data_IF_284120717610
#
_entry.id   IF_284120717610
#
_cell.length_a   1.000
_cell.length_b   1.000
_cell.length_c   1.000
_cell.angle_alpha   90.00
_cell.angle_beta   90.00
_cell.angle_gamma   90.00
#
_symmetry.space_group_name_H-M   'P 1'
#
loop_
_entity.id
_entity.type
_entity.pdbx_description
1 polymer ?
#
# COMPACT_ATOMS: atom_id res chain seq x y z
N UNK A 1 25.67 -1.84 -12.16
CA UNK A 1 25.73 -0.15 -11.93
C UNK A 1 25.35 0.57 -13.07
N UNK A 2 24.73 1.53 -12.99
CA UNK A 2 23.67 2.34 -14.19
C UNK A 2 23.93 3.80 -14.39
N UNK A 3 24.19 4.40 -14.82
CA UNK A 3 24.46 6.04 -15.59
C UNK A 3 23.39 6.73 -15.50
N UNK A 4 22.12 6.47 -15.36
CA UNK A 4 20.80 6.64 -14.96
C UNK A 4 19.93 5.80 -14.51
N UNK A 5 18.59 6.73 -14.19
CA UNK A 5 17.18 5.79 -13.77
C UNK A 5 16.51 4.92 -14.71
N UNK A 6 16.64 5.79 -15.99
CA UNK A 6 15.77 5.20 -17.00
C UNK A 6 16.78 4.04 -17.83
N UNK A 7 18.04 4.01 -17.49
CA UNK A 7 19.27 2.79 -17.96
C UNK A 7 18.40 1.50 -17.07
N UNK A 8 18.36 1.62 -15.45
CA UNK A 8 18.14 0.74 -14.94
C UNK A 8 16.19 0.03 -15.26
N UNK A 9 15.75 1.24 -15.35
CA UNK A 9 14.50 0.76 -15.87
C UNK A 9 14.43 -0.14 -17.10
N UNK A 10 15.14 0.15 -18.19
CA UNK A 10 15.60 -0.20 -19.28
C UNK A 10 16.38 -2.36 -18.82
N UNK A 11 16.92 -2.30 -18.23
CA UNK A 11 17.50 -3.44 -17.82
C UNK A 11 16.17 -4.09 -16.98
N UNK A 12 15.70 -3.73 -16.19
CA UNK A 12 14.02 -4.78 -15.83
C UNK A 12 13.26 -5.02 -16.77
N UNK A 13 13.19 -4.09 -17.93
CA UNK A 13 12.06 -4.23 -18.46
C UNK A 13 12.25 -5.58 -20.04
N UNK A 14 13.86 -5.41 -19.52
CA UNK A 14 14.59 -6.37 -20.58
C UNK A 14 14.43 -7.65 -19.61
N UNK A 15 14.25 -7.70 -18.17
CA UNK A 15 14.35 -8.93 -17.79
C UNK A 15 15.98 -9.06 -17.00
N UNK A 16 16.69 -8.43 -17.45
CA UNK A 16 18.31 -8.38 -16.83
C UNK A 16 18.07 -8.39 -15.07
N UNK A 17 17.44 -7.59 -14.35
CA UNK A 17 16.86 -7.21 -13.22
C UNK A 17 15.98 -7.33 -12.88
N UNK A 18 15.50 -7.37 -11.59
CA UNK A 18 14.55 -7.65 -10.81
C UNK A 18 14.24 -6.64 -10.01
N UNK A 19 12.83 -5.99 -9.39
CA UNK A 19 12.36 -4.74 -8.80
C UNK A 19 13.24 -5.02 -7.20
N UNK A 20 13.46 -5.71 -7.30
CA UNK A 20 14.29 -5.83 -5.38
C UNK A 20 15.75 -5.98 -5.60
N UNK A 21 16.28 -6.03 -6.76
CA UNK A 21 17.65 -6.24 -7.56
C UNK A 21 18.06 -4.90 -6.91
N UNK A 22 19.55 -4.76 -5.96
CA UNK A 22 19.68 -3.81 -5.14
C UNK A 22 20.80 -3.27 -6.30
N UNK A 23 20.83 -1.89 -6.89
CA UNK A 23 21.76 -1.51 -7.88
C UNK A 23 22.04 -0.25 -7.19
N UNK A 24 23.36 0.24 -7.82
CA UNK A 24 23.88 1.12 -8.03
C UNK A 24 23.72 2.53 -9.18
N UNK A 25 22.99 3.59 -8.89
CA UNK A 25 22.39 4.40 -9.61
C UNK A 25 23.22 5.89 -9.86
N UNK A 26 23.85 6.08 -10.86
CA UNK A 26 24.04 7.76 -10.35
C UNK A 26 22.85 8.76 -10.97
N UNK A 27 22.74 9.34 -9.71
CA UNK A 27 21.61 10.59 -9.89
C UNK A 27 22.76 11.84 -9.98
N UNK A 28 21.94 12.65 -10.83
CA UNK A 28 22.94 13.87 -11.25
C UNK A 28 21.93 15.06 -11.05
N UNK A 29 21.75 16.25 -10.07
CA UNK A 29 20.68 17.19 -9.96
C UNK A 29 21.89 18.44 -10.04
N UNK A 30 21.26 19.81 -10.52
CA UNK A 30 21.53 20.62 -10.56
C UNK A 30 21.10 21.35 -9.43
N UNK A 31 21.92 22.35 -8.08
CA UNK A 31 20.90 22.55 -7.20
C UNK A 31 22.17 23.78 -7.37
N UNK A 32 21.51 25.13 -6.99
CA UNK A 32 22.03 26.20 -6.75
C UNK A 32 23.33 26.39 -7.67
N UNK A 33 22.91 25.93 -9.32
CA UNK A 33 23.66 26.52 -10.20
C UNK A 33 24.93 25.17 -10.57
N UNK A 34 25.13 24.23 -9.47
CA UNK A 34 26.50 23.23 -9.39
C UNK A 34 25.78 21.90 -10.13
N UNK A 35 26.20 21.18 -10.97
CA UNK A 35 25.91 20.08 -10.92
C UNK A 35 26.29 18.93 -9.79
N UNK A 36 25.51 18.13 -9.07
CA UNK A 36 26.32 17.54 -8.45
C UNK A 36 25.68 16.07 -8.70
N UNK A 37 26.43 15.28 -8.62
CA UNK A 37 26.29 14.11 -8.90
C UNK A 37 26.81 12.56 -7.81
N UNK A 38 25.75 11.97 -7.61
CA UNK A 38 26.70 10.80 -6.41
C UNK A 38 26.26 9.55 -6.84
N UNK A 39 27.10 8.10 -6.46
CA UNK A 39 26.14 6.63 -6.83
C UNK A 39 25.21 6.78 -5.14
N UNK A 40 23.85 6.81 -5.78
CA UNK A 40 22.79 6.13 -4.75
C UNK A 40 22.88 4.55 -5.02
N UNK A 41 22.96 3.54 -4.00
CA UNK A 41 22.66 2.76 -3.75
C UNK A 41 21.28 2.41 -3.32
N UNK A 42 20.19 1.49 -4.29
CA UNK A 42 19.04 1.35 -3.74
C UNK A 42 18.26 0.12 -4.71
N UNK A 43 16.81 0.12 -4.87
CA UNK A 43 16.39 -1.04 -6.01
C UNK A 43 15.95 -0.13 -6.64
N UNK A 44 15.50 -0.96 -8.22
CA UNK A 44 14.92 -0.61 -8.97
C UNK A 44 13.24 -0.02 -8.87
N UNK A 45 12.52 -0.99 -7.85
CA UNK A 45 11.52 -0.50 -7.46
C UNK A 45 10.84 0.71 -6.73
N UNK A 46 11.89 0.65 -5.30
CA UNK A 46 12.32 2.63 -5.36
C UNK A 46 11.81 3.34 -5.53
N UNK A 47 13.15 3.22 -7.06
CA UNK A 47 13.30 4.40 -7.94
C UNK A 47 12.00 4.80 -8.78
N UNK A 48 11.41 3.76 -9.14
CA UNK A 48 10.02 3.52 -10.34
C UNK A 48 8.81 4.14 -8.72
N UNK A 49 8.97 4.00 -7.83
CA UNK A 49 7.85 4.82 -6.50
C UNK A 49 7.98 5.97 -6.74
N UNK A 50 9.44 6.69 -6.45
CA UNK A 50 9.92 8.16 -6.02
C UNK A 50 9.61 8.64 -7.43
N UNK A 51 9.85 8.06 -8.58
CA UNK A 51 9.48 8.56 -9.78
C UNK A 51 7.77 9.69 -9.32
N UNK A 52 7.00 8.63 -8.82
CA UNK A 52 5.53 9.05 -9.02
C UNK A 52 4.91 9.86 -7.81
N UNK A 53 6.06 10.23 -6.84
CA UNK A 53 5.93 10.81 -5.86
C UNK A 53 6.67 12.59 -5.55
N UNK A 54 6.52 13.56 -5.62
CA UNK A 54 6.80 14.82 -5.56
C UNK A 54 8.39 14.18 -4.21
N UNK A 55 9.32 14.98 -4.57
CA UNK A 55 10.72 14.84 -3.73
C UNK A 55 10.88 16.14 -2.99
N UNK A 56 9.78 16.65 -2.09
CA UNK A 56 9.50 17.66 -1.33
C UNK A 56 8.88 17.29 0.17
N UNK A 57 8.38 15.91 0.69
CA UNK A 57 7.65 15.66 1.39
C UNK A 57 8.11 15.96 2.49
N UNK A 58 9.87 16.14 2.95
CA UNK A 58 10.16 15.60 4.66
C UNK A 58 10.06 14.55 4.72
N UNK A 59 10.32 13.35 4.23
CA UNK A 59 10.71 12.34 4.94
C UNK A 59 12.02 12.06 4.87
N UNK A 60 12.88 12.55 3.71
CA UNK A 60 14.58 12.42 3.94
C UNK A 60 14.58 13.92 4.83
N UNK A 61 15.94 13.90 5.81
CA UNK A 61 16.02 15.34 6.47
C UNK A 61 17.52 15.41 4.74
N UNK A 62 17.32 16.88 4.31
CA UNK A 62 17.96 17.13 3.77
C UNK A 62 18.56 18.60 4.45
N UNK A 63 19.98 18.15 5.09
CA UNK A 63 20.66 19.20 5.89
C UNK A 63 22.15 19.71 4.79
N UNK A 64 22.49 18.79 4.04
CA UNK A 64 23.75 18.86 3.02
C UNK A 64 23.15 18.93 1.77
N UNK A 65 24.04 19.47 0.94
CA UNK A 65 24.27 19.62 -0.49
C UNK A 65 23.76 17.75 -1.25
N UNK A 66 24.26 16.50 -0.44
CA UNK A 66 24.29 15.75 -0.97
C UNK A 66 22.88 15.12 -0.66
N UNK A 67 22.40 15.50 0.40
CA UNK A 67 20.91 14.57 0.65
C UNK A 67 19.69 15.32 -0.08
N UNK A 68 20.22 16.00 -0.84
CA UNK A 68 18.88 16.48 -2.19
C UNK A 68 19.26 15.37 -2.85
N UNK A 69 20.26 14.38 -3.34
CA UNK A 69 19.87 13.82 -4.10
C UNK A 69 20.05 12.25 -3.61
N UNK A 70 19.30 12.08 -2.44
CA UNK A 70 18.90 10.90 -1.91
C UNK A 70 17.28 10.88 -2.19
N UNK A 71 16.63 9.76 -2.70
CA UNK A 71 15.36 9.84 -2.75
C UNK A 71 14.44 10.11 -1.45
N UNK A 72 13.35 10.94 -1.30
CA UNK A 72 12.49 10.71 -0.46
C UNK A 72 11.45 9.76 0.48
N UNK A 73 11.57 8.84 -0.09
CA UNK A 73 11.36 6.68 0.50
C UNK A 73 12.18 5.84 0.26
N UNK A 74 12.67 5.58 1.34
CA UNK A 74 13.56 4.14 0.64
C UNK A 74 13.06 3.35 1.96
N UNK A 75 12.17 3.29 2.46
CA UNK A 75 11.59 2.49 3.70
C UNK A 75 10.60 1.71 2.41
N UNK A 76 9.91 0.66 3.20
CA UNK A 76 8.85 -0.29 2.74
C UNK A 76 7.69 0.67 3.17
N UNK A 77 6.86 0.82 2.30
CA UNK A 77 5.53 1.52 2.09
C UNK A 77 4.35 0.43 2.13
N UNK A 78 3.51 0.76 3.23
CA UNK A 78 2.77 -0.20 3.93
C UNK A 78 1.09 0.78 3.49
N UNK A 79 0.23 0.39 4.11
CA UNK A 79 -0.87 1.09 4.31
C UNK A 79 -0.87 2.47 4.94
N UNK A 80 -0.28 2.63 6.14
CA UNK A 80 -0.14 3.44 7.14
C UNK A 80 0.99 4.42 6.13
N UNK A 81 2.40 4.04 6.19
CA UNK A 81 3.20 4.77 5.64
C UNK A 81 2.39 5.71 4.02
N UNK A 82 1.60 5.07 3.42
CA UNK A 82 0.80 5.47 2.21
C UNK A 82 0.20 6.55 2.75
N UNK A 83 -0.62 6.47 3.52
CA UNK A 83 -1.47 7.66 4.27
C UNK A 83 -1.00 8.69 4.59
N UNK A 84 0.52 8.51 5.39
CA UNK A 84 0.90 9.75 5.93
C UNK A 84 1.90 10.11 4.51
N UNK A 85 2.05 9.90 3.70
CA UNK A 85 2.40 10.32 2.51
C UNK A 85 1.78 11.15 1.36
N UNK A 86 0.83 10.30 0.98
CA UNK A 86 -0.44 11.58 1.35
C UNK A 86 -1.09 12.42 1.51
N UNK A 87 -0.96 12.42 3.31
CA UNK A 87 -1.69 13.63 3.90
C UNK A 87 -0.59 14.71 4.27
N UNK A 88 0.99 14.08 4.14
CA UNK A 88 2.26 15.34 3.37
C UNK A 88 2.45 15.86 2.05
N UNK A 89 2.14 15.42 1.11
CA UNK A 89 1.72 15.47 -0.46
C UNK A 89 0.81 16.87 -0.04
N UNK A 90 -0.35 16.32 0.68
CA UNK A 90 -1.72 17.54 0.56
C UNK A 90 -1.18 18.57 1.49
N UNK A 91 -0.26 18.32 1.87
CA UNK A 91 0.17 19.97 3.15
C UNK A 91 0.93 20.22 2.36
N UNK A 92 1.97 20.03 2.10
CA UNK A 92 2.80 21.20 1.17
C UNK A 92 2.93 21.24 -0.22
N UNK A 93 2.06 20.36 -1.09
CA UNK A 93 2.09 20.78 -2.41
C UNK A 93 0.31 21.26 -2.47
N UNK A 94 -1.18 21.35 -2.09
CA UNK A 94 -1.66 21.00 -1.99
C UNK A 94 -2.74 20.36 -2.97
N UNK A 95 -4.22 20.49 -3.21
CA UNK A 95 -4.77 19.58 -3.60
C UNK A 95 -4.89 18.86 -4.93
N UNK A 96 -4.73 19.94 -5.55
CA UNK A 96 -4.34 19.43 -7.24
C UNK A 96 -3.02 18.41 -7.05
N UNK A 97 -2.09 19.11 -6.93
CA UNK A 97 -0.92 17.66 -7.29
C UNK A 97 -0.92 16.60 -6.58
N UNK A 98 -1.51 16.70 -5.14
CA UNK A 98 -1.89 15.38 -4.64
C UNK A 98 -2.88 14.52 -5.29
N UNK A 99 -3.83 14.91 -5.94
CA UNK A 99 -5.04 14.22 -6.83
C UNK A 99 -3.75 13.49 -8.05
N UNK A 100 -2.95 14.19 -8.71
CA UNK A 100 -2.01 13.66 -9.38
C UNK A 100 -1.35 12.41 -9.26
N UNK A 101 -0.61 12.97 -8.39
CA UNK A 101 -0.26 12.11 -7.16
C UNK A 101 -0.80 10.34 -6.93
N UNK A 102 -1.80 10.85 -6.55
CA UNK A 102 -2.74 9.86 -6.13
C UNK A 102 -2.62 8.83 -7.52
N UNK A 103 -3.57 9.82 -8.59
CA UNK A 103 -3.83 8.88 -10.02
C UNK A 103 -2.30 8.26 -10.42
N UNK A 104 -1.46 8.74 -10.21
CA UNK A 104 0.16 8.11 -10.37
C UNK A 104 0.47 6.77 -9.42
N UNK A 105 0.32 6.42 -8.69
CA UNK A 105 0.16 5.78 -7.47
C UNK A 105 -0.55 4.56 -7.97
N UNK A 106 -1.88 5.19 -7.84
CA UNK A 106 -3.07 3.99 -8.80
C UNK A 106 -2.57 3.33 -9.46
N UNK A 107 -1.92 4.03 -10.57
CA UNK A 107 -1.92 3.72 -12.15
C UNK A 107 -0.65 2.62 -11.45
N UNK A 108 0.57 2.92 -10.99
CA UNK A 108 1.50 1.66 -10.62
C UNK A 108 0.95 0.87 -10.17
N UNK A 109 0.14 0.95 -8.84
CA UNK A 109 -0.82 -0.05 -7.87
C UNK A 109 -1.51 -1.55 -8.64
N UNK A 110 -1.90 -0.64 -9.76
CA UNK A 110 -2.89 -1.79 -11.09
C UNK A 110 -1.84 -2.12 -12.28
N UNK A 111 -1.12 -1.67 -12.53
CA UNK A 111 0.40 -2.36 -13.71
C UNK A 111 1.22 -3.17 -12.50
N UNK A 112 1.43 -2.70 -11.82
CA UNK A 112 2.51 -4.23 -10.73
C UNK A 112 1.60 -5.20 -10.31
N UNK A 113 0.09 -4.86 -10.02
CA UNK A 113 -0.41 -6.11 -9.72
C UNK A 113 -0.81 -6.72 -10.85
N UNK A 114 -1.16 -6.25 -11.90
CA UNK A 114 -1.17 -7.22 -13.04
C UNK A 114 0.59 -8.04 -13.77
N UNK A 115 1.44 -7.14 -13.74
CA UNK A 115 2.76 -7.94 -14.14
C UNK A 115 3.03 -9.29 -13.10
N UNK A 116 2.57 -8.74 -11.35
CA UNK A 116 2.70 -9.62 -10.50
C UNK A 116 2.07 -11.11 -10.50
N UNK A 117 1.03 -11.11 -11.31
CA UNK A 117 -0.13 -12.07 -11.79
C UNK A 117 -1.25 -12.32 -10.26
N UNK A 118 -1.19 -11.05 -9.34
CA UNK A 118 -2.12 -10.90 -8.07
C UNK A 118 -3.48 -11.24 -8.71
N UNK A 119 -3.73 -12.45 -8.49
CA UNK A 119 -5.43 -13.15 -8.68
C UNK A 119 -5.92 -13.53 -7.53
N UNK A 120 -7.03 -13.49 -7.51
CA UNK A 120 -7.84 -14.08 -6.12
C UNK A 120 -8.94 -15.14 -7.08
N UNK A 121 -9.38 -16.33 -7.10
CA UNK A 121 -10.02 -16.89 -7.36
C UNK A 121 -10.86 -17.72 -6.17
N UNK A 122 -12.77 -17.74 -6.45
CA UNK A 122 -13.79 -17.89 -5.64
C UNK A 122 -13.09 -19.25 -4.74
N UNK A 123 -12.45 -20.00 -6.23
CA UNK A 123 -11.84 -21.56 -5.61
C UNK A 123 -10.91 -22.01 -4.44
N UNK A 124 -10.24 -20.21 -4.76
CA UNK A 124 -8.90 -20.21 -3.62
C UNK A 124 -9.58 -19.68 -2.14
N UNK A 125 -11.04 -19.61 -2.18
CA UNK A 125 -11.24 -19.23 -0.67
C UNK A 125 -11.53 -20.94 0.23
N UNK A 126 -11.33 -21.31 0.90
CA UNK A 126 -11.06 -22.47 1.70
C UNK A 126 -12.41 -22.01 3.04
N UNK A 127 -12.99 -22.54 3.12
CA UNK A 127 -14.43 -22.98 4.00
C UNK A 127 -13.72 -23.73 5.16
N UNK A 128 -13.32 -23.07 6.30
CA UNK A 128 -12.80 -23.67 7.47
C UNK A 128 -13.76 -25.00 8.19
N UNK A 129 -13.37 -25.89 8.47
CA UNK A 129 -14.45 -27.03 9.12
C UNK A 129 -15.05 -27.04 10.06
N UNK A 130 -14.45 -25.90 10.74
CA UNK A 130 -15.30 -25.50 12.03
C UNK A 130 -16.82 -24.23 11.95
N UNK A 131 -16.89 -24.14 10.43
CA UNK A 131 -17.91 -23.06 10.23
C UNK A 131 -19.36 -24.13 10.74
N UNK A 132 -19.48 -25.09 10.38
CA UNK A 132 -20.56 -26.02 10.27
C UNK A 132 -20.90 -25.76 11.81
N UNK A 133 -19.72 -26.00 12.85
CA UNK A 133 -20.01 -26.15 14.39
C UNK A 133 -20.45 -24.77 14.64
N UNK A 134 -19.87 -23.82 14.59
CA UNK A 134 -19.81 -22.36 15.00
C UNK A 134 -21.49 -21.91 13.85
N UNK A 135 -21.87 -22.40 13.27
CA UNK A 135 -22.85 -22.15 12.92
C UNK A 135 -24.12 -22.85 13.84
N UNK A 136 -23.90 -24.41 13.91
CA UNK A 136 -24.80 -24.78 14.64
C UNK A 136 -24.90 -24.21 16.08
N UNK A 137 -23.93 -24.21 16.52
CA UNK A 137 -23.59 -23.13 18.05
C UNK A 137 -24.50 -21.74 17.99
N UNK A 138 -24.45 -21.31 17.28
CA UNK A 138 -25.27 -19.92 17.17
C UNK A 138 -26.78 -20.01 16.19
N UNK A 139 -27.05 -20.72 16.06
CA UNK A 139 -28.54 -20.93 15.49
C UNK A 139 -29.28 -21.58 16.72
N UNK A 140 -28.38 -22.51 17.77
CA UNK A 140 -29.25 -22.87 19.12
C UNK A 140 -29.73 -21.86 19.77
N UNK A 141 -28.28 -20.91 20.05
CA UNK A 141 -28.61 -19.97 21.13
C UNK A 141 -29.64 -18.81 20.00
N UNK A 142 -29.68 -19.17 18.95
CA UNK A 142 -30.75 -17.63 18.54
C UNK A 142 -32.16 -18.80 18.68
N UNK A 143 -32.30 -19.70 18.46
CA UNK A 143 -33.63 -20.63 19.00
C UNK A 143 -34.18 -20.03 20.64
N UNK A 144 -33.27 -20.59 21.28
CA UNK A 144 -33.17 -20.14 23.18
C UNK A 144 -33.87 -18.63 23.13
N UNK A 145 -33.32 -17.87 22.54
CA UNK A 145 -33.57 -15.88 22.43
C UNK A 145 -35.05 -16.05 21.75
N UNK A 146 -35.56 -16.85 20.82
CA UNK A 146 -36.77 -16.85 20.72
C UNK A 146 -37.80 -17.56 21.49
N UNK A 147 -37.39 -18.31 21.75
CA UNK A 147 -38.48 -19.38 23.06
C UNK A 147 -38.84 -17.86 23.57
N UNK A 148 -37.54 -17.59 24.45
CA UNK A 148 -37.75 -16.47 25.66
C UNK A 148 -38.86 -15.28 25.12
N UNK A 149 -38.35 -14.89 23.57
CA UNK A 149 -39.10 -13.81 23.45
C UNK A 149 -40.39 -13.88 22.94
N UNK A 150 -40.88 -15.25 22.96
CA UNK A 150 -42.05 -15.63 22.41
C UNK A 150 -43.27 -16.10 23.92
N UNK A 151 -42.22 -16.63 24.84
CA UNK A 151 -42.63 -16.79 26.76
C UNK A 151 -43.34 -15.13 27.24
N UNK A 152 -42.92 -14.35 26.53
CA UNK A 152 -43.29 -12.65 26.91
C UNK A 152 -42.38 -12.55 27.84
N UNK A 153 -40.86 -12.90 27.70
CA UNK A 153 -39.75 -12.32 28.73
C UNK A 153 -38.93 -11.43 28.07
N UNK A 154 -38.86 -10.53 28.66
CA UNK A 154 -38.28 -9.08 27.70
C UNK A 154 -37.10 -9.11 27.11
N UNK A 155 -37.24 -9.67 26.28
CA UNK A 155 -35.41 -9.74 25.83
C UNK A 155 -35.16 -8.64 24.57
N UNK A 156 -33.95 -7.88 25.46
CA UNK A 156 -33.83 -6.93 24.54
C UNK A 156 -33.06 -6.93 23.37
N UNK A 157 -34.12 -6.43 22.12
CA UNK A 157 -33.72 -6.38 20.60
C UNK A 157 -32.32 -6.23 20.26
N UNK A 158 -31.40 -5.41 21.05
CA UNK A 158 -30.21 -5.60 21.45
C UNK A 158 -29.80 -7.11 21.11
N UNK A 159 -30.11 -7.74 21.73
CA UNK A 159 -29.22 -9.36 21.59
C UNK A 159 -29.56 -9.87 19.97
N UNK A 160 -31.13 -10.38 20.19
CA UNK A 160 -31.02 -10.55 18.30
C UNK A 160 -30.19 -9.57 17.16
N UNK A 161 -29.69 -8.52 17.09
CA UNK A 161 -28.97 -7.81 16.67
C UNK A 161 -27.67 -8.27 16.38
N UNK A 162 -26.96 -8.71 17.71
CA UNK A 162 -25.57 -8.37 17.68
C UNK A 162 -25.35 -9.91 17.10
N UNK A 163 -26.72 -10.75 16.96
CA UNK A 163 -26.10 -12.14 16.48
C UNK A 163 -26.26 -12.01 14.84
N UNK A 164 -27.06 -11.43 14.18
CA UNK A 164 -27.42 -10.84 12.68
C UNK A 164 -26.05 -10.26 12.55
N UNK A 165 -25.37 -9.65 12.62
CA UNK A 165 -24.18 -8.68 12.47
C UNK A 165 -23.35 -10.01 12.04
N UNK A 166 -23.37 -11.26 12.72
CA UNK A 166 -22.54 -12.43 13.03
C UNK A 166 -22.57 -13.12 11.36
N UNK A 167 -24.28 -12.79 10.91
CA UNK A 167 -24.48 -13.61 9.91
C UNK A 167 -23.99 -13.55 9.02
N UNK A 168 -23.82 -12.27 8.30
CA UNK A 168 -23.44 -10.93 7.22
C UNK A 168 -22.08 -10.99 7.30
N UNK A 169 -20.75 -11.40 7.86
CA UNK A 169 -19.67 -11.65 7.94
C UNK A 169 -19.16 -12.96 7.81
#
# INVERSE_FOLDING_TARGET
MFSDVDEAILAYNAGDIELQSVVKIRVTKEIDGEKLSTLLTTTVGRMIFNQAIPQNLGFCKRETKEDYLKNEIEYLVGKKQLSQIVESCFKVNGATVTSEVLDRIKALGYKYSTIGAVTASIFDMHIPKEKQEILADADTEVLKVEELYNMGMAVSYTHLRAHETRRHL
#
